data_IF_539879081703
#
_entry.id   IF_539879081703
#
_cell.length_a   1.000
_cell.length_b   1.000
_cell.length_c   1.000
_cell.angle_alpha   90.00
_cell.angle_beta   90.00
_cell.angle_gamma   90.00
#
_symmetry.space_group_name_H-M   'P 1'
#
loop_
_entity.id
_entity.type
_entity.pdbx_description
1 polymer ?
#
# COMPACT_ATOMS: atom_id res chain seq x y z
N UNK A 1 11.40 -10.15 2.46
CA UNK A 1 11.44 -10.45 1.55
C UNK A 1 10.74 -9.40 1.14
N UNK A 2 10.60 -8.70 -0.26
CA UNK A 2 9.43 -7.86 -0.61
C UNK A 2 8.10 -8.33 -1.55
N UNK A 3 7.14 -8.06 -1.45
CA UNK A 3 6.18 -8.61 -2.32
C UNK A 3 5.74 -7.98 -3.32
N UNK A 4 6.20 -8.72 -4.19
CA UNK A 4 6.05 -8.05 -5.52
C UNK A 4 5.12 -7.13 -6.05
N UNK A 5 3.39 -8.12 -5.69
CA UNK A 5 2.22 -7.20 -5.70
C UNK A 5 2.17 -5.91 -5.30
N UNK A 6 3.10 -5.21 -4.13
CA UNK A 6 3.05 -4.18 -3.49
C UNK A 6 3.81 -3.10 -4.61
N UNK A 7 5.02 -3.83 -4.65
CA UNK A 7 5.68 -3.15 -5.77
C UNK A 7 5.13 -2.32 -7.40
N UNK A 8 4.19 -3.56 -7.60
CA UNK A 8 3.42 -3.27 -8.64
C UNK A 8 2.29 -2.53 -8.32
N UNK A 9 1.92 -2.41 -7.52
CA UNK A 9 0.67 -1.48 -7.32
C UNK A 9 1.64 0.16 -6.97
N UNK A 10 2.64 0.44 -6.56
CA UNK A 10 3.28 1.87 -6.05
C UNK A 10 3.69 1.96 -7.84
N UNK A 11 4.16 1.19 -8.45
CA UNK A 11 4.88 1.50 -9.81
C UNK A 11 3.32 1.85 -10.72
N UNK A 12 1.83 1.39 -10.30
CA UNK A 12 1.07 1.90 -11.11
C UNK A 12 0.42 2.91 -10.54
N UNK A 13 0.77 3.67 -9.80
CA UNK A 13 0.48 4.95 -9.11
C UNK A 13 0.62 6.08 -10.33
N UNK A 14 1.95 5.98 -10.43
CA UNK A 14 2.38 7.02 -11.32
C UNK A 14 2.17 8.36 -11.25
N UNK A 15 0.62 8.91 -11.73
CA UNK A 15 0.14 10.10 -11.16
C UNK A 15 -0.05 10.57 -9.85
N UNK A 16 -0.30 9.56 -8.75
CA UNK A 16 -0.98 9.33 -7.88
C UNK A 16 0.39 9.04 -6.87
N UNK A 17 1.31 8.97 -7.05
CA UNK A 17 1.69 8.44 -6.29
C UNK A 17 1.84 9.36 -4.66
N UNK A 18 2.35 11.23 -5.52
CA UNK A 18 2.86 11.72 -4.23
C UNK A 18 1.02 11.65 -3.08
N UNK A 19 -0.06 11.47 -4.22
CA UNK A 19 -1.49 11.95 -3.22
C UNK A 19 -0.81 10.37 -2.30
N UNK A 20 -1.00 9.41 -3.18
CA UNK A 20 -0.62 8.26 -1.84
C UNK A 20 0.20 8.22 -0.61
N UNK A 21 1.47 8.72 -1.26
CA UNK A 21 2.79 8.88 0.06
C UNK A 21 1.85 9.95 0.99
N UNK A 22 1.33 11.16 0.66
CA UNK A 22 0.45 11.65 1.39
C UNK A 22 -0.45 11.12 2.80
N UNK A 23 -1.18 10.28 2.06
CA UNK A 23 -2.17 9.45 2.72
C UNK A 23 -1.34 8.37 3.49
N UNK A 24 -0.47 7.67 3.18
CA UNK A 24 -0.05 6.88 3.75
C UNK A 24 1.14 7.42 5.36
N UNK A 25 1.14 8.62 5.02
CA UNK A 25 2.25 9.42 5.82
C UNK A 25 0.84 9.65 7.15
N UNK A 26 0.00 10.40 6.92
CA UNK A 26 -0.96 10.53 7.64
C UNK A 26 -1.27 9.52 8.52
N UNK A 27 -1.69 8.08 7.93
CA UNK A 27 -2.38 7.15 8.30
C UNK A 27 -1.10 6.92 9.35
N UNK A 28 0.13 7.33 9.29
CA UNK A 28 1.41 6.99 10.13
C UNK A 28 1.84 5.78 9.68
N UNK A 29 2.36 5.41 8.49
CA UNK A 29 3.38 5.02 7.69
C UNK A 29 4.35 5.30 7.26
N UNK A 30 5.42 4.69 7.00
CA UNK A 30 6.36 5.01 7.07
C UNK A 30 7.34 5.48 5.37
N UNK A 31 6.23 4.49 4.88
CA UNK A 31 6.49 4.68 3.29
C UNK A 31 5.44 3.89 2.92
N UNK A 32 5.27 3.76 1.29
CA UNK A 32 3.81 3.66 0.52
C UNK A 32 3.68 1.68 0.35
N UNK A 33 5.32 1.61 0.60
CA UNK A 33 5.05 -0.23 0.98
C UNK A 33 4.16 -0.69 1.75
N UNK A 34 4.90 -0.46 3.31
CA UNK A 34 4.05 -0.38 4.34
C UNK A 34 2.28 0.03 4.28
N UNK A 35 2.00 0.26 3.68
CA UNK A 35 1.01 1.16 3.40
C UNK A 35 -0.10 0.16 2.92
N UNK A 36 0.58 -0.16 1.28
CA UNK A 36 0.06 -1.40 0.88
C UNK A 36 -0.09 -2.44 1.27
N UNK A 37 1.03 -2.58 2.06
CA UNK A 37 1.03 -4.02 2.75
C UNK A 37 0.14 -4.54 3.88
N UNK A 38 -0.51 -3.18 4.39
CA UNK A 38 -1.22 -3.51 5.24
C UNK A 38 -2.78 -3.04 4.64
N UNK A 39 -3.12 -2.48 3.54
CA UNK A 39 -4.17 -2.83 2.87
C UNK A 39 -4.60 -3.85 2.42
N UNK A 40 -3.49 -4.72 1.96
CA UNK A 40 -3.66 -6.06 1.29
C UNK A 40 -3.81 -7.18 2.07
N UNK A 41 -3.01 -6.77 3.81
CA UNK A 41 -3.38 -8.11 4.65
C UNK A 41 -4.86 -7.65 5.10
N UNK A 42 -5.29 -6.63 5.35
CA UNK A 42 -6.24 -6.53 5.97
C UNK A 42 -7.88 -7.09 4.57
N UNK A 43 -7.37 -6.61 3.48
CA UNK A 43 -8.03 -7.39 2.64
C UNK A 43 -8.34 -8.52 2.24
N UNK A 44 -7.02 -9.02 2.76
CA UNK A 44 -7.06 -10.96 2.45
C UNK A 44 -8.10 -11.62 3.91
N UNK A 45 -7.73 -10.36 5.35
CA UNK A 45 -8.43 -11.02 6.11
C UNK A 45 -10.08 -11.07 5.72
N UNK A 46 -10.66 -9.94 5.76
CA UNK A 46 -11.78 -9.88 5.07
C UNK A 46 -12.37 -10.81 4.14
N UNK A 47 -11.86 -11.44 3.19
CA UNK A 47 -12.06 -11.70 2.19
C UNK A 47 -12.11 -13.24 2.77
N UNK A 48 -10.89 -13.65 3.60
CA UNK A 48 -11.35 -15.45 4.29
C UNK A 48 -12.56 -15.45 5.36
N UNK A 49 -13.18 -14.33 5.52
CA UNK A 49 -14.20 -14.22 6.64
C UNK A 49 -15.27 -14.74 5.71
#
# INVERSE_FOLDING_TARGET
MQNQEIVKMIENLKGRRGYEEKRATKLGFASLYEYFEDKISKKKKAIEE
#
